data_IF_681850438698
#
_entry.id   IF_681850438698
#
_cell.length_a   1.000
_cell.length_b   1.000
_cell.length_c   1.000
_cell.angle_alpha   90.00
_cell.angle_beta   90.00
_cell.angle_gamma   90.00
#
_symmetry.space_group_name_H-M   'P 1'
#
loop_
_entity.id
_entity.type
_entity.pdbx_description
1 polymer ?
#
# COMPACT_ATOMS: atom_id res chain seq x y z
N UNK A 1 56.93 56.78 36.67
CA UNK A 1 57.85 56.02 35.94
C UNK A 1 57.07 55.89 34.63
N UNK A 2 57.15 56.71 33.64
CA UNK A 2 58.12 56.12 32.01
C UNK A 2 58.37 54.60 31.83
N UNK A 3 57.51 54.07 30.46
CA UNK A 3 58.12 54.46 29.08
C UNK A 3 57.20 54.58 28.16
N UNK A 4 57.07 55.56 27.58
CA UNK A 4 57.25 55.89 25.49
C UNK A 4 57.68 54.36 24.99
N UNK A 5 57.05 54.20 24.06
CA UNK A 5 57.02 54.84 22.90
C UNK A 5 56.24 54.86 21.48
N UNK A 6 56.49 55.70 20.98
CA UNK A 6 55.68 55.84 19.29
C UNK A 6 56.53 54.66 18.47
N UNK A 7 55.45 54.41 17.08
CA UNK A 7 55.67 53.65 16.01
C UNK A 7 54.47 54.44 14.99
N UNK A 8 55.34 55.10 13.51
CA UNK A 8 54.53 55.22 12.65
C UNK A 8 53.80 54.91 11.45
N UNK A 9 52.62 55.53 11.07
CA UNK A 9 52.12 55.33 9.63
C UNK A 9 52.89 55.00 8.32
N UNK A 10 52.43 54.53 7.16
CA UNK A 10 50.60 55.14 6.76
C UNK A 10 50.04 54.28 5.72
N UNK A 11 49.09 53.99 5.37
CA UNK A 11 48.12 53.98 4.63
C UNK A 11 46.71 54.03 4.20
N UNK A 12 46.46 55.37 3.56
CA UNK A 12 45.12 55.62 3.17
C UNK A 12 43.60 55.99 3.73
N UNK A 13 43.53 56.73 3.78
CA UNK A 13 41.81 57.27 3.25
C UNK A 13 41.28 56.82 2.13
N UNK A 14 39.99 55.85 2.69
CA UNK A 14 39.16 55.70 1.93
C UNK A 14 37.94 55.89 2.43
N UNK A 15 37.44 56.84 2.51
CA UNK A 15 35.96 56.83 3.18
C UNK A 15 34.65 56.07 2.42
N UNK A 16 33.36 54.92 3.01
CA UNK A 16 32.68 55.10 2.47
C UNK A 16 31.44 53.80 3.69
N UNK A 17 30.41 54.43 4.24
CA UNK A 17 29.41 54.39 4.61
C UNK A 17 29.44 52.81 5.64
N UNK A 18 28.68 52.85 6.45
CA UNK A 18 28.01 52.20 7.81
C UNK A 18 26.98 51.70 6.79
N UNK A 19 27.05 50.44 6.39
CA UNK A 19 25.57 49.41 6.72
C UNK A 19 25.93 47.92 8.08
N UNK A 20 25.03 48.30 9.00
CA UNK A 20 25.06 47.11 9.94
C UNK A 20 23.82 46.57 9.57
N UNK A 21 24.39 44.97 9.42
CA UNK A 21 23.85 43.82 8.79
C UNK A 21 23.83 43.61 10.14
N UNK A 22 22.79 43.35 10.91
CA UNK A 22 22.71 42.44 12.26
C UNK A 22 22.37 41.08 11.57
N UNK A 23 22.98 39.95 11.66
CA UNK A 23 22.89 38.69 11.24
C UNK A 23 22.28 38.02 12.25
N UNK A 24 20.93 38.02 12.36
CA UNK A 24 19.98 37.28 13.14
C UNK A 24 20.27 35.39 12.17
N UNK A 25 20.93 34.62 12.97
CA UNK A 25 21.40 33.80 12.59
C UNK A 25 20.11 32.36 12.89
N UNK A 26 19.16 32.85 11.95
CA UNK A 26 18.21 31.75 11.55
C UNK A 26 18.78 30.27 11.12
N UNK A 27 18.88 29.63 12.14
CA UNK A 27 19.51 28.15 11.67
C UNK A 27 17.93 27.48 10.96
N UNK A 28 17.46 27.69 9.55
CA UNK A 28 16.58 26.71 9.13
C UNK A 28 16.75 25.34 9.46
N UNK A 29 16.84 24.57 10.57
CA UNK A 29 16.18 22.65 10.73
C UNK A 29 15.54 22.90 9.61
N UNK A 30 16.01 22.00 8.68
CA UNK A 30 15.34 21.26 7.52
C UNK A 30 14.70 20.46 8.06
N UNK A 31 13.66 20.18 8.88
CA UNK A 31 13.11 19.03 9.07
C UNK A 31 12.65 17.95 8.25
N UNK A 32 13.57 16.69 8.81
CA UNK A 32 13.79 15.69 7.89
C UNK A 32 12.08 14.84 8.38
N UNK A 33 11.35 14.85 7.21
CA UNK A 33 10.27 14.00 7.51
C UNK A 33 10.47 12.98 7.37
N UNK A 34 10.20 11.99 8.56
CA UNK A 34 10.21 10.79 8.84
C UNK A 34 9.06 10.11 8.87
N UNK A 35 9.88 9.40 7.47
CA UNK A 35 9.02 8.39 6.49
C UNK A 35 8.35 7.46 8.06
N UNK A 36 7.02 7.93 7.94
CA UNK A 36 6.11 6.65 9.19
C UNK A 36 6.79 5.46 8.50
N UNK A 37 7.65 4.62 9.05
CA UNK A 37 7.80 3.17 9.69
C UNK A 37 6.64 3.17 10.54
N UNK A 38 5.65 2.28 9.94
CA UNK A 38 4.60 1.41 10.63
C UNK A 38 4.97 0.59 11.65
N UNK A 39 5.58 1.28 12.38
CA UNK A 39 6.11 0.45 13.47
C UNK A 39 4.70 -0.57 14.26
N UNK A 40 4.90 -2.01 14.16
CA UNK A 40 3.87 -2.80 14.09
C UNK A 40 4.15 -3.29 15.65
N UNK A 41 4.37 -2.58 16.65
CA UNK A 41 4.47 -2.62 17.99
C UNK A 41 3.56 -2.59 18.85
N UNK A 42 2.00 -2.15 18.17
CA UNK A 42 1.25 -2.01 19.24
C UNK A 42 -0.02 -3.10 18.48
N UNK A 43 0.55 -3.61 17.65
CA UNK A 43 -0.22 -4.92 17.43
C UNK A 43 -0.47 -6.49 17.18
N UNK A 44 0.53 -6.73 18.92
CA UNK A 44 0.67 -8.11 18.97
C UNK A 44 0.13 -8.08 20.23
N UNK A 45 -0.20 -9.24 20.69
CA UNK A 45 -1.01 -9.46 22.29
C UNK A 45 -2.20 -8.69 22.42
N UNK A 46 -2.87 -8.59 21.47
CA UNK A 46 -4.64 -8.46 21.20
C UNK A 46 -5.48 -9.30 21.74
N UNK A 47 -6.23 -9.11 22.30
CA UNK A 47 -7.74 -9.76 22.78
C UNK A 47 -8.83 -9.33 22.11
N UNK A 48 -9.69 -9.68 21.38
CA UNK A 48 -10.54 -9.58 20.23
C UNK A 48 -11.74 -9.92 21.52
N UNK A 49 -12.70 -8.74 21.96
CA UNK A 49 -13.86 -9.00 22.96
C UNK A 49 -15.37 -8.96 22.11
N UNK A 50 -15.56 -9.76 21.70
CA UNK A 50 -16.90 -9.29 21.01
C UNK A 50 -17.92 -8.37 21.53
N UNK A 51 -18.37 -7.39 21.63
CA UNK A 51 -19.16 -6.47 21.38
C UNK A 51 -20.77 -7.01 21.96
N UNK A 52 -21.10 -8.09 21.67
CA UNK A 52 -21.92 -9.08 21.65
C UNK A 52 -22.08 -9.67 23.27
N UNK A 53 -21.40 -9.86 23.31
CA UNK A 53 -21.34 -11.30 24.68
C UNK A 53 -20.73 -10.71 25.57
N UNK A 54 -19.20 -9.10 25.58
CA UNK A 54 -18.27 -9.07 26.36
C UNK A 54 -16.74 -10.67 26.46
N UNK A 55 -17.01 -11.36 25.76
CA UNK A 55 -16.28 -12.66 25.35
C UNK A 55 -15.43 -12.52 24.49
N UNK A 56 -14.27 -13.41 24.71
CA UNK A 56 -12.74 -12.72 23.85
C UNK A 56 -12.68 -13.94 23.12
N UNK A 57 -12.32 -13.74 21.59
CA UNK A 57 -11.97 -14.50 20.75
C UNK A 57 -10.83 -15.54 21.26
N UNK A 58 -11.21 -17.31 21.25
CA UNK A 58 -10.69 -17.75 22.12
C UNK A 58 -10.02 -19.10 20.58
N UNK A 59 -9.29 -19.83 21.06
CA UNK A 59 -8.91 -21.60 20.76
C UNK A 59 -9.47 -22.49 21.22
N UNK A 60 -10.36 -22.81 20.81
CA UNK A 60 -11.57 -24.01 21.67
C UNK A 60 -10.59 -24.82 22.25
N UNK A 61 -11.19 -25.12 23.72
CA UNK A 61 -10.64 -26.08 24.78
C UNK A 61 -8.73 -26.08 24.90
N UNK A 62 -8.75 -25.28 24.50
CA UNK A 62 -6.65 -25.08 24.47
C UNK A 62 -6.16 -26.19 23.71
N UNK A 63 -6.87 -26.20 22.89
CA UNK A 63 -6.12 -27.33 21.76
C UNK A 63 -5.12 -26.46 20.90
N UNK A 64 -4.12 -27.04 20.87
CA UNK A 64 -3.38 -25.87 19.81
C UNK A 64 -2.88 -26.67 18.55
N UNK A 65 -3.71 -27.88 18.26
CA UNK A 65 -3.34 -28.20 17.05
C UNK A 65 -3.84 -27.55 15.38
N UNK A 66 -3.93 -27.54 14.46
CA UNK A 66 -4.27 -27.34 13.14
C UNK A 66 -5.34 -27.46 12.69
N UNK A 67 -6.32 -27.21 12.44
CA UNK A 67 -7.81 -27.25 12.15
C UNK A 67 -9.27 -26.92 13.26
N UNK A 68 -8.45 -27.12 14.36
CA UNK A 68 -8.98 -26.47 15.98
C UNK A 68 -9.78 -25.25 15.27
N UNK A 69 -11.27 -25.74 16.02
CA UNK A 69 -11.95 -24.58 15.99
C UNK A 69 -11.79 -23.01 16.83
N UNK A 70 -12.28 -21.48 15.73
CA UNK A 70 -12.23 -20.35 17.04
C UNK A 70 -13.57 -19.71 17.66
N UNK A 71 -14.02 -19.89 18.68
CA UNK A 71 -15.04 -19.77 19.70
C UNK A 71 -15.43 -18.64 20.16
N UNK A 72 -15.94 -17.93 20.98
CA UNK A 72 -15.81 -16.80 22.33
C UNK A 72 -15.65 -17.65 23.42
N UNK A 73 -14.62 -16.86 24.33
CA UNK A 73 -15.13 -17.68 25.81
C UNK A 73 -15.06 -16.63 26.61
N UNK A 74 -15.39 -17.26 27.93
CA UNK A 74 -14.93 -16.23 29.08
C UNK A 74 -13.12 -15.49 29.62
N UNK A 75 -13.21 -14.33 30.05
CA UNK A 75 -11.46 -14.29 30.27
C UNK A 75 -11.21 -14.55 31.87
N UNK A 76 -10.12 -15.54 32.42
CA UNK A 76 -9.54 -15.97 31.03
C UNK A 76 -10.11 -16.84 30.68
N UNK A 77 -9.74 -17.15 29.44
CA UNK A 77 -9.65 -18.68 28.51
C UNK A 77 -8.57 -19.34 28.28
N UNK A 78 -8.36 -19.57 27.13
CA UNK A 78 -7.19 -20.92 27.07
C UNK A 78 -6.44 -20.31 26.32
N UNK A 79 -6.69 -19.84 24.53
CA UNK A 79 -5.22 -18.99 24.17
C UNK A 79 -6.24 -17.82 23.15
N UNK A 80 -6.51 -16.39 23.75
CA UNK A 80 -7.02 -15.32 24.07
C UNK A 80 -5.83 -14.02 23.21
N UNK A 81 -4.97 -14.47 22.86
CA UNK A 81 -3.71 -13.13 22.28
C UNK A 81 -3.70 -13.62 21.00
N UNK A 82 -3.59 -12.46 20.46
CA UNK A 82 -3.21 -12.62 18.76
C UNK A 82 -2.29 -11.72 18.17
N UNK A 83 -2.11 -11.64 17.58
CA UNK A 83 -0.84 -10.74 17.11
C UNK A 83 -1.29 -10.84 15.52
N UNK A 84 -1.55 -9.00 14.87
CA UNK A 84 -1.74 -8.51 13.40
C UNK A 84 -0.84 -8.44 12.93
N UNK A 85 0.18 -9.61 12.00
CA UNK A 85 1.29 -9.00 11.19
C UNK A 85 0.61 -8.99 9.81
N UNK A 86 1.24 -7.54 10.04
CA UNK A 86 1.05 -6.46 8.49
C UNK A 86 1.73 -7.20 7.47
N UNK A 87 0.87 -7.04 6.06
CA UNK A 87 1.63 -7.24 4.95
C UNK A 87 1.79 -5.98 4.02
N UNK A 88 2.38 -6.10 3.13
CA UNK A 88 3.04 -5.45 1.93
C UNK A 88 1.62 -4.69 1.39
N UNK A 89 0.47 -5.47 0.94
CA UNK A 89 -0.93 -5.21 0.48
C UNK A 89 -1.80 -4.27 1.54
N UNK A 90 -0.89 -4.16 2.95
CA UNK A 90 -2.07 -3.52 3.78
C UNK A 90 -2.79 -4.65 4.80
N UNK A 91 -3.04 -5.56 4.43
CA UNK A 91 -3.70 -6.87 5.16
C UNK A 91 -2.74 -7.31 5.94
N UNK A 92 -3.53 -8.13 7.14
CA UNK A 92 -2.50 -8.50 8.09
C UNK A 92 -2.87 -10.07 7.83
N UNK A 93 -2.26 -11.05 8.88
CA UNK A 93 -2.91 -12.57 8.86
C UNK A 93 -2.80 -12.09 10.79
N UNK A 94 -3.84 -13.06 11.07
CA UNK A 94 -4.03 -12.60 12.44
C UNK A 94 -3.59 -14.64 13.07
N UNK A 95 -2.22 -14.06 13.88
CA UNK A 95 -1.47 -14.98 14.23
C UNK A 95 -2.13 -15.32 16.18
N UNK A 96 -2.18 -16.26 16.86
CA UNK A 96 -2.31 -16.51 17.74
C UNK A 96 -1.20 -16.43 18.39
N UNK A 97 -0.97 -15.88 19.44
CA UNK A 97 0.43 -15.44 19.88
C UNK A 97 0.82 -16.80 21.09
N UNK A 98 0.50 -17.57 21.73
CA UNK A 98 0.24 -19.13 22.00
C UNK A 98 0.71 -20.44 21.32
N UNK A 99 0.21 -20.55 20.10
CA UNK A 99 -0.15 -21.23 19.12
C UNK A 99 1.18 -21.23 18.09
N UNK A 100 1.13 -20.10 17.59
CA UNK A 100 1.57 -19.49 16.24
C UNK A 100 0.81 -19.32 14.92
N UNK A 101 -0.86 -20.21 15.44
CA UNK A 101 -1.36 -20.59 13.81
C UNK A 101 -2.10 -19.33 13.68
N UNK A 102 -2.36 -19.14 12.26
CA UNK A 102 -3.22 -18.15 11.68
C UNK A 102 -4.55 -18.27 11.96
N UNK A 103 -5.54 -17.48 11.98
CA UNK A 103 -6.52 -17.41 12.22
C UNK A 103 -7.23 -17.56 10.43
N UNK A 104 -7.65 -18.77 9.69
CA UNK A 104 -8.10 -18.95 8.80
C UNK A 104 -10.20 -19.19 8.72
N UNK A 105 -10.59 -18.03 7.57
CA UNK A 105 -12.18 -18.23 7.44
C UNK A 105 -12.55 -19.71 6.86
N UNK A 106 -13.64 -19.36 7.41
CA UNK A 106 -14.35 -20.71 7.38
C UNK A 106 -15.68 -20.62 7.94
N UNK A 107 -16.54 -21.64 7.87
CA UNK A 107 -17.80 -22.07 8.84
C UNK A 107 -17.28 -23.59 10.02
N UNK A 108 -16.82 -23.87 10.21
CA UNK A 108 -16.87 -22.34 11.33
C UNK A 108 -15.02 -21.40 11.04
N UNK A 109 -14.76 -20.47 11.47
CA UNK A 109 -13.10 -20.49 11.92
C UNK A 109 -12.53 -21.44 12.44
N UNK A 110 -11.31 -21.33 12.23
CA UNK A 110 -10.00 -22.37 12.31
C UNK A 110 -8.81 -21.51 12.95
N UNK A 111 -7.85 -22.18 13.74
CA UNK A 111 -7.20 -21.61 13.53
C UNK A 111 -6.00 -23.01 12.49
N UNK A 112 -5.23 -22.53 11.47
CA UNK A 112 -4.42 -23.44 11.31
C UNK A 112 -3.21 -22.74 10.95
N UNK A 113 -1.93 -23.94 10.43
CA UNK A 113 -0.28 -23.14 10.09
C UNK A 113 -0.72 -22.02 8.87
N UNK A 114 0.13 -20.95 9.00
CA UNK A 114 -0.12 -20.06 8.64
C UNK A 114 0.78 -20.27 7.46
N UNK A 115 0.34 -19.89 6.13
CA UNK A 115 0.32 -19.92 4.90
C UNK A 115 0.41 -18.92 3.57
N UNK A 116 -0.16 -18.05 4.01
CA UNK A 116 -0.70 -16.49 3.69
C UNK A 116 -1.76 -16.61 2.25
N UNK A 117 -2.72 -17.72 2.17
CA UNK A 117 -3.97 -17.92 1.65
C UNK A 117 -4.67 -16.58 1.74
N UNK A 118 -5.21 -16.10 1.18
CA UNK A 118 -6.43 -15.53 0.83
C UNK A 118 -7.39 -15.96 2.04
N UNK A 119 -7.83 -16.71 2.64
CA UNK A 119 -8.77 -17.04 3.81
C UNK A 119 -7.79 -16.82 5.12
N UNK A 120 -6.34 -16.52 4.87
CA UNK A 120 -5.96 -16.10 6.33
C UNK A 120 -5.77 -14.40 5.98
N UNK A 121 -6.22 -13.65 5.21
CA UNK A 121 -5.77 -12.31 5.05
C UNK A 121 -6.72 -11.69 5.88
N UNK A 122 -6.71 -10.82 6.31
CA UNK A 122 -7.61 -9.73 6.96
C UNK A 122 -7.29 -8.24 7.18
N UNK A 123 -8.69 -7.84 7.40
CA UNK A 123 -7.95 -5.95 7.65
C UNK A 123 -9.19 -5.56 8.53
N UNK A 124 -9.08 -4.54 9.35
CA UNK A 124 -9.45 -3.76 10.29
C UNK A 124 -10.65 -2.92 9.37
N UNK A 125 -11.68 -2.76 9.78
CA UNK A 125 -12.69 -1.90 10.02
C UNK A 125 -13.56 -0.80 10.97
N UNK A 126 -13.46 -0.28 10.91
CA UNK A 126 -13.76 1.09 11.97
C UNK A 126 -15.32 1.36 11.98
N UNK A 127 -15.79 0.80 13.52
CA UNK A 127 -17.07 0.84 13.64
C UNK A 127 -17.44 2.46 13.74
N UNK A 128 -18.27 3.05 12.82
CA UNK A 128 -18.61 4.68 12.98
C UNK A 128 -19.05 5.02 14.84
N UNK A 129 -18.21 5.27 15.27
CA UNK A 129 -18.72 6.10 16.74
C UNK A 129 -18.20 5.43 17.91
N UNK A 130 -17.77 4.55 17.74
CA UNK A 130 -16.74 3.69 18.72
C UNK A 130 -15.18 3.14 18.27
N UNK A 131 -14.46 3.97 18.99
CA UNK A 131 -13.07 4.48 18.65
C UNK A 131 -11.95 2.86 18.88
N UNK A 132 -12.55 2.01 19.73
CA UNK A 132 -12.19 0.91 20.18
C UNK A 132 -12.67 -0.51 19.38
N UNK A 133 -13.19 -0.27 18.24
CA UNK A 133 -14.32 -1.57 17.94
C UNK A 133 -14.03 -1.36 16.88
N UNK A 134 -14.30 -2.50 15.86
CA UNK A 134 -14.22 -3.18 14.48
C UNK A 134 -14.46 -4.27 13.72
N UNK A 135 -14.82 -4.03 12.45
CA UNK A 135 -15.05 -5.21 12.13
C UNK A 135 -13.94 -5.95 11.42
N UNK A 136 -13.48 -6.95 11.81
CA UNK A 136 -12.98 -7.97 11.05
C UNK A 136 -12.84 -8.68 9.61
N UNK A 137 -12.33 -8.24 8.38
CA UNK A 137 -12.77 -8.69 7.43
C UNK A 137 -11.70 -9.39 6.64
N UNK A 138 -12.43 -10.08 6.04
CA UNK A 138 -11.41 -11.20 4.62
C UNK A 138 -11.17 -10.97 3.84
N UNK A 139 -9.63 -10.13 3.35
CA UNK A 139 -9.27 -9.59 2.25
C UNK A 139 -9.97 -10.20 0.81
N UNK A 140 -9.97 -11.18 1.00
CA UNK A 140 -10.29 -12.11 -0.41
C UNK A 140 -12.02 -12.06 -0.62
N UNK A 141 -12.38 -11.96 0.03
CA UNK A 141 -14.11 -12.12 -0.27
C UNK A 141 -15.20 -10.86 1.20
N UNK A 142 -14.26 -10.89 1.43
CA UNK A 142 -15.11 -9.20 2.18
C UNK A 142 -16.02 -9.62 3.41
N UNK A 143 -16.06 -10.95 3.78
CA UNK A 143 -17.22 -11.26 4.83
C UNK A 143 -16.41 -10.87 6.45
N UNK A 144 -16.99 -11.17 6.94
CA UNK A 144 -17.14 -10.31 8.60
C UNK A 144 -16.80 -11.69 9.35
N UNK A 145 -15.64 -11.41 10.50
CA UNK A 145 -15.41 -12.38 11.95
C UNK A 145 -16.73 -12.42 12.39
N UNK A 146 -17.58 -13.45 12.43
CA UNK A 146 -18.88 -13.35 12.88
C UNK A 146 -19.21 -14.36 13.80
N UNK A 147 -19.98 -14.02 15.21
CA UNK A 147 -20.56 -15.04 16.19
C UNK A 147 -21.60 -15.42 15.57
N UNK A 148 -21.42 -16.82 15.40
CA UNK A 148 -22.89 -18.07 15.14
C UNK A 148 -24.09 -17.72 16.03
N UNK A 149 -25.06 -16.91 14.96
CA UNK A 149 -26.39 -16.68 15.24
C UNK A 149 -26.50 -15.77 16.44
N UNK A 150 -25.64 -14.90 16.72
CA UNK A 150 -24.98 -14.10 18.11
C UNK A 150 -24.98 -14.20 19.34
N UNK A 151 -25.01 -15.41 19.29
CA UNK A 151 -24.86 -16.68 20.66
C UNK A 151 -23.85 -15.97 21.46
N UNK A 152 -24.69 -15.86 22.98
CA UNK A 152 -23.52 -15.39 24.34
C UNK A 152 -23.16 -16.50 24.61
N UNK A 153 -23.33 -17.49 24.93
CA UNK A 153 -22.48 -18.53 25.76
C UNK A 153 -21.33 -18.45 25.69
N UNK A 154 -20.85 -19.14 26.31
CA UNK A 154 -19.19 -19.69 26.31
C UNK A 154 -18.97 -20.67 25.17
N UNK A 155 -18.09 -20.83 24.74
CA UNK A 155 -17.69 -21.50 23.78
C UNK A 155 -18.41 -21.73 22.08
N UNK A 156 -19.04 -20.32 22.06
CA UNK A 156 -19.48 -19.62 21.24
C UNK A 156 -19.10 -19.92 19.57
N UNK A 157 -19.20 -20.88 18.70
CA UNK A 157 -18.66 -21.02 17.61
C UNK A 157 -18.35 -19.44 16.89
N UNK A 158 -17.87 -19.08 16.01
CA UNK A 158 -17.29 -17.92 14.90
C UNK A 158 -17.61 -18.81 13.75
N UNK A 159 -17.89 -17.71 12.83
CA UNK A 159 -17.67 -17.59 11.04
C UNK A 159 -17.47 -16.56 10.43
N UNK A 160 -16.99 -16.98 8.80
CA UNK A 160 -17.11 -15.78 8.29
C UNK A 160 -18.34 -15.29 7.98
N UNK A 161 -19.07 -14.45 7.63
CA UNK A 161 -20.31 -14.08 7.28
C UNK A 161 -20.63 -12.61 6.32
N UNK A 162 -21.46 -12.76 5.60
CA UNK A 162 -22.03 -11.38 4.96
C UNK A 162 -21.73 -10.37 6.18
N UNK A 163 -21.28 -9.42 5.93
CA UNK A 163 -21.20 -8.11 6.95
C UNK A 163 -22.81 -7.48 6.41
N UNK A 164 -23.59 -7.65 7.92
CA UNK A 164 -25.23 -6.78 8.62
C UNK A 164 -24.46 -5.90 9.51
N UNK A 165 -22.62 -5.77 10.22
CA UNK A 165 -23.15 -4.62 10.97
C UNK A 165 -23.92 -4.75 12.53
N UNK A 166 -24.05 -6.13 12.66
CA UNK A 166 -25.34 -6.54 13.85
C UNK A 166 -23.64 -6.46 14.76
N UNK A 167 -24.02 -6.31 16.27
CA UNK A 167 -22.99 -6.68 17.68
C UNK A 167 -22.14 -8.22 17.45
N UNK A 168 -22.71 -8.94 16.81
CA UNK A 168 -21.88 -10.52 16.55
C UNK A 168 -20.70 -10.01 15.48
N UNK A 169 -20.85 -8.96 14.84
CA UNK A 169 -19.56 -8.91 13.96
C UNK A 169 -18.58 -7.76 14.47
N UNK A 170 -18.68 -7.18 15.58
CA UNK A 170 -18.22 -6.01 15.90
C UNK A 170 -17.15 -6.68 17.53
N UNK A 171 -16.16 -6.42 17.23
CA UNK A 171 -14.82 -6.76 18.31
C UNK A 171 -14.36 -5.52 19.11
N UNK A 172 -14.06 -5.69 19.88
CA UNK A 172 -13.53 -4.43 20.54
C UNK A 172 -12.08 -4.86 20.90
N UNK A 173 -11.19 -4.01 21.07
CA UNK A 173 -9.48 -4.37 21.25
C UNK A 173 -9.07 -3.40 21.87
N UNK A 174 -7.76 -3.60 23.14
CA UNK A 174 -7.31 -2.91 23.94
C UNK A 174 -7.03 -1.75 23.43
N UNK A 175 -7.49 -0.81 24.63
CA UNK A 175 -7.32 1.04 24.30
C UNK A 175 -5.36 1.22 23.46
N UNK A 176 -4.89 0.29 24.44
CA UNK A 176 -3.09 0.72 23.54
C UNK A 176 -2.70 0.51 22.22
N UNK A 177 -4.02 -0.26 21.71
CA UNK A 177 -3.82 -1.18 20.18
C UNK A 177 -4.74 0.15 19.49
N UNK A 178 -5.71 0.15 19.69
CA UNK A 178 -6.68 1.43 18.79
C UNK A 178 -6.24 2.09 17.73
N UNK A 179 -5.30 3.08 18.45
CA UNK A 179 -4.58 3.73 17.31
C UNK A 179 -3.86 2.99 16.27
N UNK A 180 -3.23 2.07 16.63
CA UNK A 180 -2.19 1.59 15.73
C UNK A 180 -2.90 0.57 14.78
N UNK A 181 -4.15 -0.04 15.13
CA UNK A 181 -5.40 -0.49 14.20
C UNK A 181 -6.21 0.17 13.26
N UNK A 182 -6.77 1.42 14.24
CA UNK A 182 -6.90 2.87 13.34
C UNK A 182 -6.01 2.87 12.10
N UNK A 183 -4.61 3.17 12.11
CA UNK A 183 -3.44 3.09 10.72
C UNK A 183 -3.69 1.98 10.25
N UNK A 184 -3.74 0.92 10.45
CA UNK A 184 -3.48 -0.53 9.79
C UNK A 184 -4.91 -0.59 8.63
N UNK A 185 -6.49 -0.08 9.05
CA UNK A 185 -7.19 0.15 8.34
C UNK A 185 -7.67 1.47 7.41
N UNK A 186 -6.66 2.27 7.48
CA UNK A 186 -6.41 3.64 6.90
C UNK A 186 -5.71 2.88 5.88
N UNK A 187 -3.98 2.70 6.34
CA UNK A 187 -3.41 1.94 5.24
C UNK A 187 -3.93 1.10 4.32
N UNK A 188 -4.52 0.18 4.58
CA UNK A 188 -5.09 -0.87 3.85
C UNK A 188 -6.47 -0.02 2.54
N UNK A 189 -7.67 0.74 3.66
CA UNK A 189 -8.44 1.44 2.65
C UNK A 189 -7.69 2.24 1.93
N UNK A 190 -6.67 3.18 2.14
CA UNK A 190 -5.74 3.76 1.13
C UNK A 190 -5.67 3.16 -0.29
N UNK A 191 -4.40 1.56 0.02
CA UNK A 191 -4.04 1.44 -0.55
C UNK A 191 -5.58 0.68 -1.86
N UNK A 192 -6.29 0.11 -0.87
CA UNK A 192 -7.66 -0.54 -2.25
C UNK A 192 -8.52 0.94 -2.54
N UNK A 193 -8.18 2.22 -1.93
CA UNK A 193 -8.60 3.52 -2.89
C UNK A 193 -7.65 4.03 -3.91
N UNK A 194 -6.90 3.86 -4.18
CA UNK A 194 -5.43 3.45 -4.95
C UNK A 194 -5.94 2.59 -5.94
N UNK A 195 -6.50 1.33 -5.96
CA UNK A 195 -6.61 0.22 -7.03
C UNK A 195 -8.11 0.60 -7.96
N UNK A 196 -8.74 1.01 -7.05
CA UNK A 196 -10.54 1.33 -7.36
C UNK A 196 -11.02 2.73 -6.74
N UNK A 197 -11.10 3.90 -7.43
CA UNK A 197 -11.59 5.11 -6.32
C UNK A 197 -12.65 4.98 -6.14
N UNK A 198 -13.83 4.02 -6.80
CA UNK A 198 -15.08 3.63 -6.29
C UNK A 198 -15.23 3.17 -5.25
N UNK A 199 -14.47 3.13 -3.83
CA UNK A 199 -14.16 2.72 -2.67
C UNK A 199 -13.67 3.64 -1.77
N UNK A 200 -13.64 5.08 -2.03
CA UNK A 200 -13.50 5.65 -1.09
C UNK A 200 -14.12 7.19 -2.06
N UNK A 201 -14.06 8.47 -1.34
CA UNK A 201 -14.80 9.45 -1.36
C UNK A 201 -13.89 10.92 -0.60
N UNK A 202 -13.92 11.84 -0.86
CA UNK A 202 -12.98 12.54 0.24
C UNK A 202 -13.93 13.92 0.28
N UNK A 203 -13.53 15.26 0.73
CA UNK A 203 -14.31 16.76 1.00
C UNK A 203 -12.51 16.97 0.68
N UNK A 204 -12.70 17.82 -0.22
CA UNK A 204 -11.27 18.37 -0.81
C UNK A 204 -10.38 19.66 0.78
N UNK A 205 -9.63 18.47 1.07
CA UNK A 205 -9.07 19.93 2.35
C UNK A 205 -7.67 20.46 1.59
N UNK A 206 -6.14 19.87 1.79
CA UNK A 206 -5.09 20.51 0.93
C UNK A 206 -5.43 19.61 0.11
N UNK A 207 -4.37 19.81 -1.24
CA UNK A 207 -3.76 19.07 -2.35
C UNK A 207 -2.68 19.68 -2.52
N UNK A 208 -1.79 18.71 -2.26
CA UNK A 208 -0.38 19.16 -2.97
C UNK A 208 -0.16 19.17 -4.88
N UNK A 209 1.05 20.10 -4.91
CA UNK A 209 1.13 20.03 -6.63
C UNK A 209 1.45 18.31 -7.05
N UNK A 210 0.98 18.34 -8.39
CA UNK A 210 0.99 16.67 -9.17
C UNK A 210 2.35 16.61 -9.52
N UNK A 211 2.61 15.51 -9.10
CA UNK A 211 4.22 14.99 -9.10
C UNK A 211 4.08 13.66 -9.72
N UNK A 212 4.96 13.35 -10.92
CA UNK A 212 5.02 11.76 -11.27
C UNK A 212 5.58 10.55 -10.08
N UNK A 213 4.80 9.58 -10.09
CA UNK A 213 5.15 8.45 -9.25
C UNK A 213 6.13 7.57 -9.98
N UNK A 214 7.00 7.08 -9.26
CA UNK A 214 8.22 6.11 -9.51
C UNK A 214 7.53 4.95 -10.55
N UNK A 215 8.42 4.50 -11.81
CA UNK A 215 7.66 4.16 -12.50
C UNK A 215 7.16 2.50 -12.35
N UNK A 216 6.19 1.55 -12.39
CA UNK A 216 5.98 0.24 -12.47
C UNK A 216 6.03 -0.67 -13.65
N UNK A 217 5.37 -1.48 -13.91
CA UNK A 217 5.27 -2.36 -14.83
C UNK A 217 4.53 -2.55 -15.18
N UNK A 218 3.57 -2.45 -16.11
CA UNK A 218 2.74 -2.52 -16.67
C UNK A 218 2.23 -3.70 -17.70
N UNK A 219 3.34 -3.81 -18.41
CA UNK A 219 3.32 -5.13 -19.05
C UNK A 219 4.06 -6.43 -18.49
N UNK A 220 3.48 -7.53 -18.75
CA UNK A 220 4.99 -8.59 -19.01
C UNK A 220 6.12 -8.67 -19.43
N UNK A 221 7.29 -8.38 -18.68
CA UNK A 221 8.93 -8.36 -19.35
C UNK A 221 9.07 -9.55 -20.24
N UNK A 222 9.90 -9.01 -21.56
CA UNK A 222 10.18 -10.50 -22.52
C UNK A 222 11.41 -9.93 -23.10
N UNK A 223 11.90 -10.84 -23.25
CA UNK A 223 13.36 -11.31 -23.82
C UNK A 223 13.02 -11.52 -25.83
N UNK A 224 13.64 -10.95 -26.66
CA UNK A 224 14.18 -11.33 -27.58
C UNK A 224 15.53 -12.21 -28.06
N UNK A 225 15.38 -13.80 -28.08
CA UNK A 225 16.16 -14.43 -28.38
C UNK A 225 16.43 -14.52 -29.67
N UNK A 226 16.16 -14.00 -30.60
CA UNK A 226 16.05 -14.13 -31.92
C UNK A 226 17.05 -13.21 -32.69
N UNK A 227 17.50 -13.44 -33.44
CA UNK A 227 18.89 -12.73 -34.56
C UNK A 227 18.05 -11.67 -35.31
N UNK A 228 16.95 -10.54 -35.23
CA UNK A 228 16.52 -9.85 -35.80
C UNK A 228 15.76 -8.93 -34.87
N UNK A 229 15.59 -7.62 -35.06
CA UNK A 229 14.80 -6.66 -34.17
C UNK A 229 12.86 -7.28 -34.17
N UNK A 230 11.89 -7.16 -33.25
CA UNK A 230 10.96 -7.99 -33.69
C UNK A 230 10.22 -7.22 -33.25
N UNK A 231 9.36 -6.41 -33.80
CA UNK A 231 7.92 -5.76 -33.54
C UNK A 231 7.38 -6.20 -32.30
N UNK A 232 6.94 -5.41 -31.42
CA UNK A 232 6.11 -5.74 -30.73
C UNK A 232 4.94 -4.34 -30.13
N UNK A 233 3.46 -4.95 -29.76
CA UNK A 233 2.38 -4.08 -29.96
C UNK A 233 1.97 -4.12 -29.07
N UNK A 234 1.81 -2.84 -28.01
CA UNK A 234 1.16 -3.17 -26.69
C UNK A 234 -0.05 -2.33 -26.69
N UNK A 235 -1.59 -3.10 -26.63
CA UNK A 235 -2.66 -2.29 -26.83
C UNK A 235 -2.89 -1.64 -25.42
N UNK A 236 -3.24 -0.37 -25.36
CA UNK A 236 -4.01 0.00 -23.80
C UNK A 236 -5.59 -0.14 -23.96
N UNK A 237 -5.98 -0.97 -22.91
CA UNK A 237 -7.61 -0.61 -23.20
C UNK A 237 -8.37 -0.29 -22.08
N UNK A 238 -7.47 0.41 -21.60
CA UNK A 238 -8.53 1.42 -20.59
C UNK A 238 -7.49 2.28 -19.58
N UNK A 239 -7.60 3.64 -19.82
CA UNK A 239 -6.42 4.56 -19.23
C UNK A 239 -8.11 5.64 -17.95
N UNK A 240 -8.34 4.71 -16.86
CA UNK A 240 -9.06 5.35 -16.05
C UNK A 240 -7.24 6.23 -14.76
N UNK A 241 -7.43 6.89 -14.64
CA UNK A 241 -6.65 8.05 -13.69
C UNK A 241 -6.32 7.00 -12.18
N UNK A 242 -6.90 6.12 -12.38
CA UNK A 242 -6.97 4.76 -10.91
C UNK A 242 -7.15 3.70 -11.18
N UNK A 243 -7.25 3.13 -12.47
CA UNK A 243 -6.91 1.74 -12.77
C UNK A 243 -6.13 1.78 -14.61
N UNK A 244 -5.28 0.95 -14.39
CA UNK A 244 -4.60 1.16 -15.88
C UNK A 244 -4.94 -0.88 -16.04
N UNK A 245 -5.25 -0.96 -17.24
CA UNK A 245 -5.41 -2.20 -17.50
C UNK A 245 -5.16 -2.39 -18.83
N UNK A 246 -4.01 -2.81 -18.84
CA UNK A 246 -2.93 -3.35 -20.64
C UNK A 246 -3.48 -4.61 -20.74
N UNK A 247 -4.23 -4.96 -22.13
CA UNK A 247 -4.30 -6.18 -22.43
C UNK A 247 -3.09 -5.88 -23.57
N UNK A 248 -2.03 -7.18 -23.66
CA UNK A 248 -1.07 -7.69 -24.77
C UNK A 248 -1.65 -8.68 -25.87
N UNK A 249 -1.73 -7.66 -26.95
CA UNK A 249 -2.34 -8.08 -28.10
C UNK A 249 -0.80 -8.68 -28.77
N UNK A 250 -0.47 -9.86 -29.35
CA UNK A 250 0.41 -10.46 -30.40
C UNK A 250 0.12 -10.49 -31.71
N UNK A 251 0.63 -9.74 -32.46
CA UNK A 251 0.69 -10.29 -34.04
C UNK A 251 1.65 -10.62 -34.37
N UNK A 252 1.55 -12.11 -34.03
CA UNK A 252 2.74 -12.78 -34.73
C UNK A 252 2.61 -13.36 -36.11
N UNK A 253 3.15 -12.35 -37.00
CA UNK A 253 3.78 -12.57 -38.36
C UNK A 253 4.45 -14.05 -38.00
N UNK A 254 4.78 -15.18 -37.55
CA UNK A 254 5.96 -16.31 -37.68
C UNK A 254 5.24 -16.70 -38.90
N UNK A 255 6.15 -16.75 -39.65
CA UNK A 255 6.20 -18.10 -40.44
C UNK A 255 7.45 -18.58 -40.29
N UNK A 256 6.81 -20.04 -39.74
CA UNK A 256 7.04 -21.49 -39.97
C UNK A 256 9.15 -21.72 -39.99
N UNK A 257 9.83 -22.00 -38.32
CA UNK A 257 10.76 -22.76 -38.37
C UNK A 257 11.09 -23.51 -37.34
N UNK A 258 10.53 -24.05 -35.75
CA UNK A 258 11.00 -24.16 -35.04
C UNK A 258 12.19 -24.16 -34.85
N UNK A 259 12.47 -24.51 -32.94
CA UNK A 259 12.17 -24.05 -32.12
C UNK A 259 12.04 -23.45 -30.75
N UNK A 260 10.99 -23.39 -30.24
CA UNK A 260 10.77 -22.68 -29.12
C UNK A 260 11.89 -22.62 -27.53
N UNK A 261 12.18 -21.85 -27.49
CA UNK A 261 12.38 -22.21 -25.68
C UNK A 261 11.96 -20.41 -25.08
N UNK A 262 10.72 -21.10 -23.92
CA UNK A 262 10.33 -20.10 -22.74
C UNK A 262 11.09 -19.91 -22.05
N UNK A 263 11.38 -19.24 -20.83
CA UNK A 263 11.80 -18.92 -19.61
C UNK A 263 13.26 -18.43 -19.37
N UNK A 264 13.39 -17.53 -18.83
CA UNK A 264 14.12 -17.09 -17.71
C UNK A 264 13.60 -15.81 -17.30
N UNK A 265 13.69 -15.61 -15.60
CA UNK A 265 13.08 -14.25 -15.26
C UNK A 265 14.13 -14.13 -14.07
N UNK A 266 14.81 -13.11 -14.09
CA UNK A 266 16.58 -13.04 -13.46
C UNK A 266 16.59 -11.48 -13.13
N UNK A 267 16.83 -10.81 -12.55
CA UNK A 267 17.28 -9.49 -11.92
C UNK A 267 18.66 -8.62 -12.23
N UNK A 268 18.44 -7.58 -12.19
CA UNK A 268 19.09 -6.64 -12.33
C UNK A 268 20.94 -6.15 -12.54
N UNK A 269 21.35 -5.53 -13.34
CA UNK A 269 21.61 -3.98 -13.92
C UNK A 269 22.10 -2.91 -14.80
N UNK A 270 22.10 -2.28 -14.79
CA UNK A 270 21.68 -0.62 -14.93
C UNK A 270 22.19 -0.37 -16.51
N UNK A 271 21.35 0.26 -17.81
CA UNK A 271 21.09 1.62 -18.21
C UNK A 271 20.71 1.68 -19.42
N UNK A 272 19.42 2.88 -20.11
CA UNK A 272 19.15 3.00 -20.92
C UNK A 272 17.32 3.69 -20.91
N UNK A 273 17.76 4.99 -21.51
CA UNK A 273 16.20 5.77 -21.61
C UNK A 273 16.32 6.10 -22.90
N UNK A 274 14.64 5.53 -22.94
CA UNK A 274 13.87 6.15 -24.09
C UNK A 274 12.90 6.40 -23.73
N UNK A 275 12.34 7.95 -23.69
CA UNK A 275 11.00 7.89 -23.20
C UNK A 275 10.01 8.53 -24.17
N UNK A 276 8.73 8.14 -24.84
CA UNK A 276 7.78 8.01 -25.30
C UNK A 276 6.56 9.05 -24.34
N UNK A 277 5.61 10.33 -24.81
CA UNK A 277 4.90 10.65 -24.12
C UNK A 277 3.13 9.98 -24.57
N UNK A 278 2.41 8.98 -24.17
CA UNK A 278 1.52 8.39 -24.78
C UNK A 278 -0.27 9.19 -24.47
N UNK A 279 -0.01 10.40 -23.93
CA UNK A 279 -1.69 11.15 -24.65
C UNK A 279 -1.44 11.99 -25.71
N UNK A 280 -1.98 11.56 -26.66
CA UNK A 280 -2.60 12.18 -27.88
C UNK A 280 -2.43 12.02 -28.79
N UNK A 281 -1.29 11.36 -29.56
CA UNK A 281 -1.19 11.05 -30.82
C UNK A 281 -0.64 10.22 -31.16
N UNK A 282 -1.14 8.39 -30.77
CA UNK A 282 -0.57 6.86 -31.72
C UNK A 282 -1.81 6.80 -31.40
N UNK A 283 -2.86 6.70 -31.05
CA UNK A 283 -3.90 5.62 -31.31
C UNK A 283 -4.10 4.19 -30.46
N UNK A 284 -4.20 4.37 -29.23
CA UNK A 284 -4.66 2.89 -28.48
C UNK A 284 -3.40 2.07 -28.14
N UNK A 285 -2.25 2.01 -29.05
CA UNK A 285 -1.18 1.39 -29.43
C UNK A 285 -0.10 1.60 -29.04
N UNK A 286 0.82 1.07 -28.26
CA UNK A 286 2.19 1.21 -28.97
C UNK A 286 3.01 0.18 -29.14
N UNK A 287 3.64 0.31 -30.65
CA UNK A 287 4.62 -0.59 -31.22
C UNK A 287 6.24 -0.57 -30.71
N UNK A 288 6.91 -0.85 -30.00
CA UNK A 288 8.19 -0.93 -30.01
C UNK A 288 9.18 -1.90 -30.71
N UNK A 289 10.14 -1.40 -31.30
CA UNK A 289 10.98 -2.79 -32.26
C UNK A 289 11.86 -2.85 -30.73
N UNK A 290 11.67 -4.36 -30.36
CA UNK A 290 13.00 -4.52 -29.49
C UNK A 290 14.09 -5.40 -30.08
N UNK A 291 15.44 -4.61 -29.88
CA UNK A 291 16.40 -5.30 -30.70
C UNK A 291 16.78 -6.84 -30.20
N UNK A 292 17.82 -7.43 -31.16
CA UNK A 292 17.93 -8.60 -30.71
C UNK A 292 18.48 -8.95 -29.58
N UNK A 293 18.26 -9.86 -28.49
CA UNK A 293 19.39 -9.86 -26.99
C UNK A 293 18.75 -8.56 -26.40
N UNK A 294 17.70 -8.00 -26.47
CA UNK A 294 17.31 -7.24 -25.57
C UNK A 294 16.26 -7.76 -24.79
N UNK A 295 15.73 -7.00 -23.43
CA UNK A 295 14.36 -7.21 -22.91
C UNK A 295 13.43 -6.09 -23.52
N UNK A 296 12.63 -6.68 -23.45
CA UNK A 296 11.06 -5.03 -24.06
C UNK A 296 10.12 -5.37 -22.89
N UNK A 297 9.66 -4.01 -22.25
CA UNK A 297 8.27 -3.81 -21.61
C UNK A 297 7.92 -2.52 -21.75
N UNK A 298 6.50 -2.12 -21.47
CA UNK A 298 6.04 -0.93 -20.82
C UNK A 298 6.19 -0.78 -19.45
N UNK A 299 6.34 0.24 -18.65
CA UNK A 299 6.22 0.78 -17.75
C UNK A 299 5.58 2.11 -17.41
N UNK A 300 5.31 2.05 -16.73
CA UNK A 300 3.91 3.15 -16.26
C UNK A 300 4.48 4.66 -15.38
N UNK A 301 4.39 5.37 -15.35
CA UNK A 301 4.56 6.78 -14.16
C UNK A 301 3.63 7.35 -14.38
N UNK A 302 2.95 6.98 -13.52
CA UNK A 302 1.62 7.87 -13.44
C UNK A 302 1.86 9.65 -12.63
N UNK A 303 0.92 10.15 -13.32
CA UNK A 303 0.58 11.54 -12.52
C UNK A 303 -0.01 10.90 -11.01
N UNK A 304 0.35 12.19 -10.20
CA UNK A 304 -0.29 11.78 -8.66
C UNK A 304 -0.12 12.84 -8.40
N UNK A 305 -1.03 13.10 -7.29
CA UNK A 305 -1.08 14.35 -6.25
C UNK A 305 -1.34 13.40 -5.07
N UNK A 306 -0.80 14.67 -3.63
CA UNK A 306 -1.25 14.00 -2.53
C UNK A 306 -2.79 14.79 -2.02
N UNK A 307 -3.45 14.23 -1.61
CA UNK A 307 -5.08 14.78 -0.87
C UNK A 307 -5.16 14.50 0.48
N UNK A 308 -4.71 15.97 1.34
CA UNK A 308 -5.12 15.50 2.86
C UNK A 308 -6.24 16.00 3.06
N UNK A 309 -7.05 15.31 3.90
CA UNK A 309 -8.34 15.71 4.09
C UNK A 309 -9.59 14.27 5.09
N UNK A 310 -10.48 14.89 4.79
CA UNK A 310 -11.36 14.06 5.36
C UNK A 310 -11.94 13.10 4.54
N UNK A 311 -11.33 11.63 4.50
CA UNK A 311 -11.54 10.50 3.64
C UNK A 311 -12.75 9.88 3.83
N UNK A 312 -13.30 9.16 3.18
CA UNK A 312 -14.65 8.63 3.33
C UNK A 312 -14.52 7.00 2.54
N UNK A 313 -14.28 6.07 3.97
CA UNK A 313 -13.41 4.91 3.46
C UNK A 313 -14.88 3.76 2.96
N UNK A 314 -14.24 2.81 2.45
CA UNK A 314 -15.71 1.53 1.91
C UNK A 314 -16.91 2.39 1.24
N UNK A 315 -17.17 3.23 0.82
CA UNK A 315 -18.24 4.08 0.26
C UNK A 315 -19.76 3.24 -0.04
N UNK A 316 -19.22 1.83 -0.62
CA UNK A 316 -20.33 0.62 -1.26
C UNK A 316 -20.55 -0.37 -0.04
N UNK A 317 -20.07 -0.29 1.10
CA UNK A 317 -20.51 -1.16 2.20
C UNK A 317 -20.66 -0.24 3.24
N UNK A 318 -19.91 -0.43 4.78
CA UNK A 318 -20.29 0.74 5.90
C UNK A 318 -19.09 1.73 6.02
N UNK A 319 -19.32 2.66 5.20
CA UNK A 319 -18.48 4.38 5.21
C UNK A 319 -18.08 4.10 6.66
N UNK A 320 -16.91 4.82 6.40
CA UNK A 320 -16.57 5.25 7.69
C UNK A 320 -15.30 6.05 7.23
N UNK A 321 -14.79 7.22 7.80
CA UNK A 321 -14.26 8.41 8.13
C UNK A 321 -12.80 8.34 8.67
N UNK A 322 -11.90 8.77 8.39
CA UNK A 322 -10.42 9.39 8.69
C UNK A 322 -10.25 10.38 8.01
N UNK A 323 -9.13 11.20 9.01
CA UNK A 323 -8.37 12.33 8.75
C UNK A 323 -7.04 11.63 8.09
N UNK A 324 -6.74 11.82 6.94
CA UNK A 324 -5.52 11.46 5.86
C UNK A 324 -4.76 11.96 4.75
N UNK A 325 -3.99 11.65 4.54
CA UNK A 325 -2.97 11.77 2.91
C UNK A 325 -2.96 10.64 2.23
N UNK A 326 -4.09 10.43 1.36
CA UNK A 326 -4.02 9.90 0.15
C UNK A 326 -3.40 9.83 -1.19
N UNK A 327 -2.66 9.44 -1.55
CA UNK A 327 -1.62 9.41 -2.89
C UNK A 327 -2.95 9.24 -3.96
N UNK A 328 -3.61 10.36 -4.99
CA UNK A 328 -4.86 10.51 -5.76
C UNK A 328 -4.00 10.17 -6.92
N UNK A 329 -3.75 9.55 -7.70
CA UNK A 329 -3.53 8.98 -9.30
C UNK A 329 -4.24 10.19 -10.36
N UNK A 330 -3.75 10.89 -11.32
CA UNK A 330 -4.43 11.65 -12.08
C UNK A 330 -4.21 11.63 -13.67
N UNK A 331 -5.16 11.63 -14.49
CA UNK A 331 -4.99 11.62 -15.60
C UNK A 331 -4.11 12.52 -16.41
N UNK A 332 -4.34 13.99 -15.63
CA UNK A 332 -3.46 14.89 -16.72
C UNK A 332 -3.55 16.23 -15.07
N UNK A 333 -3.21 17.58 -15.45
CA UNK A 333 -3.03 18.43 -14.50
C UNK A 333 -3.08 19.82 -15.42
N UNK A 334 -3.52 20.83 -15.07
CA UNK A 334 -4.02 22.10 -15.34
C UNK A 334 -2.56 22.86 -15.96
N UNK A 335 -1.22 22.14 -16.21
CA UNK A 335 -0.40 22.25 -16.39
C UNK A 335 0.31 21.41 -17.40
N UNK A 336 -1.00 20.66 -17.94
CA UNK A 336 -0.20 19.83 -19.03
C UNK A 336 0.82 18.34 -19.26
N UNK A 337 1.00 18.55 -17.78
CA UNK A 337 1.43 17.11 -17.34
C UNK A 337 0.22 16.17 -17.27
N UNK A 338 0.51 14.73 -17.57
CA UNK A 338 -0.34 13.49 -17.99
C UNK A 338 0.60 12.25 -17.51
N UNK A 339 0.08 11.37 -16.90
CA UNK A 339 0.48 9.98 -16.50
C UNK A 339 1.15 9.54 -17.95
N UNK A 340 2.08 8.97 -17.68
CA UNK A 340 3.22 8.00 -18.97
C UNK A 340 3.66 6.92 -18.72
N UNK A 341 3.20 6.57 -19.95
CA UNK A 341 3.38 4.89 -20.57
C UNK A 341 4.71 4.83 -21.66
N UNK A 342 6.03 4.46 -21.03
CA UNK A 342 6.73 4.48 -21.72
C UNK A 342 7.47 3.20 -21.87
N UNK A 343 7.61 2.65 -22.78
CA UNK A 343 7.89 1.60 -23.95
C UNK A 343 9.59 1.61 -23.92
N UNK A 344 9.76 0.27 -23.02
CA UNK A 344 11.49 0.62 -22.65
C UNK A 344 12.17 -0.97 -23.17
N UNK A 345 13.44 -0.84 -23.73
CA UNK A 345 14.03 -1.96 -24.16
C UNK A 345 15.49 -1.85 -23.50
N UNK A 346 16.18 -2.73 -23.03
CA UNK A 346 17.50 -3.16 -22.39
C UNK A 346 18.40 -4.47 -23.04
N UNK A 347 19.53 -4.42 -23.21
CA UNK A 347 20.04 -5.60 -22.82
C UNK A 347 19.59 -6.37 -21.72
N UNK A 348 19.69 -6.03 -20.56
CA UNK A 348 19.71 -5.99 -19.21
C UNK A 348 18.15 -5.71 -18.79
N UNK A 349 17.51 -6.22 -18.21
CA UNK A 349 16.13 -6.11 -17.41
C UNK A 349 16.24 -6.50 -16.04
N UNK A 350 16.07 -4.87 -15.41
CA UNK A 350 16.66 -4.77 -13.77
C UNK A 350 14.98 -4.64 -13.31
N UNK A 351 14.34 -3.37 -13.44
CA UNK A 351 13.49 -2.88 -12.48
C UNK A 351 12.66 -1.83 -14.01
N UNK A 352 11.61 -1.41 -13.11
CA UNK A 352 10.39 -1.13 -14.19
C UNK A 352 10.53 0.46 -14.05
N UNK A 353 11.54 1.19 -12.87
CA UNK A 353 11.64 2.30 -12.27
C UNK A 353 12.78 2.91 -13.41
N UNK A 354 13.61 2.39 -13.86
CA UNK A 354 15.01 2.34 -14.50
C UNK A 354 14.72 3.25 -16.11
#
# INVERSE_FOLDING_TARGET
>A
MQSRALGVLPGAFTVLVAALAVILGLTAQAGTARADEVSASGLTGLTFTSVNSGRNLDVQNGNTGDGVFLVTNAAPGYHQEWNANQQADGSFTLSNADTGKCMQAGLPLKQQSCNGAAAQRWYFQPVTGADDTFMIRNAGDNKCVDVVLASQGEDAWTQTYACNGSRAQQWSIPAPATADAFRAAVDYASKRCQKDAATCSWTKGSQAPAEPLPTQCVSPVWYNGTGASVPWTFSLTTTHGWSSEISVSFESGITVGDPSPVQTKIALTTSGKVTYSLSETLGNSLEIAVPPQHYGWVALSELATKVTGEWTFDANGYPWKARDTVTVPLTGDDQGHASVYLAKTAPEFTTCGS
#
